data_IF_048070912614
#
_entry.id   IF_048070912614
#
_cell.length_a   1.000
_cell.length_b   1.000
_cell.length_c   1.000
_cell.angle_alpha   90.00
_cell.angle_beta   90.00
_cell.angle_gamma   90.00
#
_symmetry.space_group_name_H-M   'P 1'
#
loop_
_entity.id
_entity.type
_entity.pdbx_description
1 polymer ?
#
# COMPACT_ATOMS: atom_id res chain seq x y z
N UNK A 1 3.61 -10.71 16.01
CA UNK A 1 3.87 -9.88 15.08
C UNK A 1 5.27 -9.16 15.23
N UNK A 2 6.60 -9.12 14.33
CA UNK A 2 7.27 -8.26 14.12
C UNK A 2 7.07 -6.88 13.03
N UNK A 3 6.95 -5.86 13.27
CA UNK A 3 6.91 -4.86 12.05
C UNK A 3 7.67 -5.11 11.33
N UNK A 4 7.39 -5.47 10.08
CA UNK A 4 8.11 -5.57 8.80
C UNK A 4 7.99 -5.89 7.37
N UNK A 5 8.24 -5.18 6.71
CA UNK A 5 7.87 -4.84 5.37
C UNK A 5 7.24 -2.83 5.75
N UNK A 6 6.51 -2.74 4.87
CA UNK A 6 5.78 -1.46 4.84
C UNK A 6 4.39 -1.41 5.73
N UNK A 7 4.74 -0.33 6.51
CA UNK A 7 3.41 -0.06 7.62
C UNK A 7 2.60 1.14 6.66
N UNK A 8 1.50 1.05 6.39
CA UNK A 8 0.64 2.16 5.62
C UNK A 8 -0.44 2.72 7.26
N UNK A 9 -0.46 4.02 7.61
CA UNK A 9 -1.31 4.59 8.15
C UNK A 9 -2.42 5.34 7.52
N UNK A 10 -3.63 5.64 7.73
CA UNK A 10 -4.55 6.39 7.06
C UNK A 10 -4.73 7.32 7.49
N UNK A 11 -4.68 8.41 7.46
CA UNK A 11 -4.80 10.01 8.72
C UNK A 11 -6.40 10.18 8.22
N UNK A 12 -6.98 10.90 8.88
CA UNK A 12 -8.11 11.41 8.78
C UNK A 12 -8.40 12.95 7.98
N UNK A 13 -7.38 13.11 7.13
CA UNK A 13 -7.43 14.44 6.43
C UNK A 13 -6.66 13.46 5.30
N UNK A 14 -7.40 12.50 4.51
CA UNK A 14 -7.10 11.75 3.26
C UNK A 14 -5.18 11.76 3.14
N UNK A 15 -4.27 12.37 4.28
CA UNK A 15 -3.58 11.87 4.19
C UNK A 15 -2.73 10.72 4.46
N UNK A 16 -1.44 9.74 4.01
CA UNK A 16 -1.03 8.35 4.07
C UNK A 16 -0.05 8.67 4.47
N UNK A 17 0.55 8.30 5.44
CA UNK A 17 1.91 7.53 6.23
C UNK A 17 1.78 6.40 5.43
N UNK A 18 3.03 6.03 5.21
CA UNK A 18 3.64 4.44 4.36
C UNK A 18 5.44 4.75 5.22
N UNK A 19 5.74 3.31 6.21
CA UNK A 19 6.91 3.54 6.63
C UNK A 19 7.33 1.69 6.82
N UNK A 20 8.91 2.04 6.18
CA UNK A 20 9.47 0.66 5.82
C UNK A 20 10.07 0.57 7.08
N UNK A 21 10.03 -0.72 7.71
CA UNK A 21 10.62 -1.63 9.01
C UNK A 21 11.33 -2.82 8.25
N UNK A 22 12.19 -2.94 8.96
CA UNK A 22 13.23 -4.27 8.91
C UNK A 22 13.52 -4.75 10.46
N UNK A 23 12.77 -5.64 10.91
CA UNK A 23 12.72 -6.29 12.16
C UNK A 23 12.41 -6.21 13.00
N UNK A 24 11.18 -4.88 13.59
CA UNK A 24 10.96 -3.51 14.20
C UNK A 24 11.52 -2.67 13.81
N UNK A 25 12.80 -2.53 13.59
CA UNK A 25 13.69 -1.44 13.45
C UNK A 25 13.41 -0.47 12.14
N UNK A 26 12.67 1.20 12.37
CA UNK A 26 12.74 1.68 11.43
C UNK A 26 13.48 1.70 10.38
N UNK A 27 13.42 1.98 9.16
CA UNK A 27 14.38 2.00 8.22
C UNK A 27 15.14 3.05 7.62
N UNK A 28 14.41 4.12 8.24
CA UNK A 28 14.16 5.65 7.94
C UNK A 28 13.84 5.93 6.86
N UNK A 29 12.88 5.17 5.85
CA UNK A 29 12.62 5.34 4.83
C UNK A 29 10.42 5.20 4.84
N UNK A 30 10.31 6.54 3.57
CA UNK A 30 8.75 6.35 3.99
C UNK A 30 8.03 7.40 2.96
N UNK A 31 7.01 7.67 2.86
CA UNK A 31 6.29 8.51 2.20
C UNK A 31 4.93 9.04 3.33
N UNK A 32 4.66 10.64 3.17
CA UNK A 32 3.23 11.25 3.13
C UNK A 32 3.14 10.92 2.21
N UNK A 33 1.89 11.44 1.48
CA UNK A 33 1.30 11.29 0.58
C UNK A 33 -0.30 12.05 0.94
N UNK A 34 -1.27 12.37 -0.36
CA UNK A 34 -2.22 12.47 -0.21
C UNK A 34 -2.87 11.93 -1.76
N UNK A 35 -4.12 11.88 -1.96
CA UNK A 35 -4.91 11.17 -3.41
C UNK A 35 -3.86 11.51 -4.15
N UNK A 36 -3.09 12.69 -4.44
CA UNK A 36 -2.99 13.51 -5.40
C UNK A 36 -1.26 12.89 -5.57
N UNK A 37 -0.34 13.42 -4.81
CA UNK A 37 1.12 13.34 -4.82
C UNK A 37 1.67 12.77 -3.60
N UNK A 38 3.42 12.24 -3.90
CA UNK A 38 3.60 12.60 -2.41
C UNK A 38 3.97 14.04 -1.71
N UNK A 39 3.26 13.95 -0.58
CA UNK A 39 3.83 15.60 0.16
C UNK A 39 5.20 15.23 0.63
N UNK A 40 6.35 14.17 1.19
CA UNK A 40 7.23 14.26 1.35
C UNK A 40 7.82 13.11 1.51
N UNK A 41 9.01 12.66 1.77
CA UNK A 41 9.90 11.72 1.62
C UNK A 41 10.61 11.38 2.96
N UNK A 42 10.79 10.68 3.20
CA UNK A 42 11.84 10.61 5.10
C UNK A 42 13.02 10.25 4.27
N UNK A 43 14.05 10.40 4.69
CA UNK A 43 15.49 9.93 4.89
C UNK A 43 15.58 9.91 3.09
N UNK A 44 17.36 9.34 3.58
CA UNK A 44 17.89 8.99 2.16
C UNK A 44 17.28 8.28 1.04
N UNK A 45 16.39 7.85 0.44
CA UNK A 45 15.75 7.07 -0.51
C UNK A 45 15.80 7.16 -1.96
N UNK A 46 16.52 5.87 -2.22
CA UNK A 46 16.56 5.46 -3.59
C UNK A 46 15.22 4.70 -4.34
N UNK A 47 14.53 6.00 -5.06
CA UNK A 47 13.30 5.81 -5.89
C UNK A 47 13.93 5.00 -6.89
N UNK A 48 14.19 3.79 -6.96
CA UNK A 48 14.78 3.50 -8.33
C UNK A 48 16.34 3.98 -8.60
N UNK A 49 16.74 4.52 -9.83
CA UNK A 49 17.88 4.82 -9.64
C UNK A 49 18.36 6.09 -9.33
N UNK A 50 17.18 6.62 -8.76
CA UNK A 50 17.38 8.66 -8.73
C UNK A 50 18.02 8.25 -7.15
N UNK A 51 18.17 9.08 -6.43
CA UNK A 51 18.98 9.33 -5.26
C UNK A 51 18.14 10.55 -4.61
N UNK A 52 17.32 10.42 -3.86
CA UNK A 52 16.69 11.34 -3.01
C UNK A 52 17.25 11.71 -2.24
N UNK A 53 16.92 13.53 -1.46
CA UNK A 53 17.68 13.42 -0.13
C UNK A 53 16.63 14.63 0.42
N UNK A 54 16.89 15.08 1.58
CA UNK A 54 15.76 15.64 2.04
C UNK A 54 15.86 17.74 1.86
N UNK A 55 16.96 17.77 1.23
CA UNK A 55 17.72 19.01 1.11
C UNK A 55 17.02 19.34 -0.51
N UNK A 56 17.02 18.53 -1.12
CA UNK A 56 15.88 17.96 -2.78
C UNK A 56 14.69 18.62 -2.00
N UNK A 57 13.96 19.75 -2.74
CA UNK A 57 12.94 20.24 -2.97
C UNK A 57 11.84 19.40 -3.71
N UNK A 58 10.73 18.76 -3.17
CA UNK A 58 9.77 18.19 -4.04
C UNK A 58 9.45 19.13 -5.68
N UNK A 59 10.17 19.88 -5.81
CA UNK A 59 10.24 20.84 -7.00
C UNK A 59 10.84 19.70 -8.65
N UNK A 60 10.81 18.64 -8.77
CA UNK A 60 11.26 18.28 -10.56
C UNK A 60 10.40 16.59 -10.59
N UNK A 61 8.78 16.75 -9.83
CA UNK A 61 7.68 16.13 -9.66
C UNK A 61 6.95 16.93 -10.99
N UNK A 62 6.77 16.39 -12.05
CA UNK A 62 6.48 17.08 -13.11
C UNK A 62 5.41 16.19 -13.60
N UNK A 63 4.01 16.74 -14.69
CA UNK A 63 3.23 15.88 -15.31
C UNK A 63 4.40 15.18 -16.63
N UNK A 64 4.26 13.94 -17.10
CA UNK A 64 5.39 13.21 -18.02
C UNK A 64 4.58 11.72 -18.33
N UNK A 65 5.11 11.35 -19.41
CA UNK A 65 4.74 9.68 -19.81
C UNK A 65 6.58 8.67 -19.53
N UNK A 66 6.21 7.92 -19.21
CA UNK A 66 7.33 7.14 -18.91
C UNK A 66 7.00 5.59 -19.29
N UNK A 67 7.82 5.23 -20.34
CA UNK A 67 7.70 3.80 -21.12
C UNK A 67 8.33 2.30 -20.14
N UNK A 68 8.51 1.47 -19.59
CA UNK A 68 9.14 0.38 -19.53
C UNK A 68 9.73 -0.07 -21.12
N UNK A 69 10.91 -1.05 -20.71
CA UNK A 69 10.93 -1.71 -22.15
C UNK A 69 10.67 -2.93 -22.75
N UNK A 70 9.38 -3.50 -22.15
CA UNK A 70 8.48 -3.93 -22.06
C UNK A 70 6.88 -3.71 -23.06
N UNK A 71 6.89 -2.51 -23.03
CA UNK A 71 5.92 -1.40 -23.41
C UNK A 71 4.56 -0.84 -22.22
N UNK A 72 4.86 -1.32 -20.91
CA UNK A 72 4.21 -1.02 -20.11
C UNK A 72 4.00 0.66 -20.05
N UNK A 73 3.33 1.35 -20.13
CA UNK A 73 3.28 3.17 -19.59
C UNK A 73 2.61 3.83 -18.72
N UNK A 74 3.52 4.56 -18.12
CA UNK A 74 2.57 5.27 -16.73
C UNK A 74 2.86 6.36 -17.78
N UNK A 75 1.78 7.16 -17.26
CA UNK A 75 0.86 9.07 -17.55
C UNK A 75 0.59 8.96 -16.63
N UNK A 76 1.34 10.17 -15.85
CA UNK A 76 0.85 11.20 -14.12
C UNK A 76 2.20 11.96 -13.96
N UNK A 77 2.33 12.41 -12.58
CA UNK A 77 3.01 12.71 -11.91
C UNK A 77 4.57 11.70 -11.88
N UNK A 78 5.51 12.40 -12.29
CA UNK A 78 7.06 11.95 -12.81
C UNK A 78 8.21 12.27 -11.80
N UNK A 79 8.76 11.71 -11.10
CA UNK A 79 10.12 12.56 -10.52
C UNK A 79 11.60 12.03 -12.04
N UNK A 80 11.96 13.26 -11.96
CA UNK A 80 13.03 13.83 -13.17
C UNK A 80 14.08 13.57 -12.55
N UNK A 81 15.06 12.86 -13.07
CA UNK A 81 16.62 13.23 -13.10
C UNK A 81 17.37 12.75 -13.58
N UNK A 82 18.19 13.71 -14.49
CA UNK A 82 19.07 13.07 -15.82
C UNK A 82 18.37 12.81 -17.23
N UNK A 83 17.17 12.86 -17.10
CA UNK A 83 16.14 12.49 -18.48
C UNK A 83 15.81 11.19 -18.35
N UNK A 84 15.98 10.62 -16.72
CA UNK A 84 14.86 9.38 -16.40
C UNK A 84 14.04 9.80 -15.59
N UNK A 85 12.73 9.66 -16.21
CA UNK A 85 11.89 9.37 -15.22
C UNK A 85 11.17 8.54 -14.96
N UNK A 86 10.61 8.53 -13.27
CA UNK A 86 10.06 7.43 -12.70
C UNK A 86 8.73 8.18 -12.14
N UNK A 87 7.47 6.88 -11.64
CA UNK A 87 6.26 7.28 -11.74
C UNK A 87 6.44 7.49 -10.40
N UNK A 88 6.04 9.05 -9.81
CA UNK A 88 6.05 9.85 -8.37
C UNK A 88 5.26 10.21 -7.91
N UNK A 89 3.88 10.43 -7.95
CA UNK A 89 2.68 10.92 -7.84
C UNK A 89 1.18 9.96 -8.44
N UNK A 90 0.44 10.27 -8.41
CA UNK A 90 -0.89 9.84 -9.02
C UNK A 90 -1.00 10.16 -10.60
N UNK A 91 -1.07 9.06 -11.21
CA UNK A 91 -1.18 8.58 -12.69
C UNK A 91 -1.98 7.27 -13.34
N UNK A 92 -1.91 7.29 -14.08
CA UNK A 92 -2.23 5.74 -15.36
C UNK A 92 -1.30 5.32 -15.73
N UNK A 93 -1.89 3.65 -15.42
CA UNK A 93 -0.58 2.28 -15.74
C UNK A 93 -1.42 2.32 -16.83
N UNK A 94 -0.78 1.31 -17.89
CA UNK A 94 -1.04 0.54 -18.85
C UNK A 94 -0.19 -0.39 -19.10
N UNK A 95 -0.48 -1.67 -19.87
CA UNK A 95 -0.09 -2.23 -20.11
C UNK A 95 0.51 -2.82 -21.82
N UNK A 96 1.28 -3.32 -22.11
CA UNK A 96 1.99 -3.18 -23.78
C UNK A 96 1.10 -3.01 -24.84
N UNK A 97 0.05 -3.63 -24.53
CA UNK A 97 -1.80 -3.80 -25.40
C UNK A 97 -2.49 -2.84 -24.97
N UNK A 98 -1.58 -1.67 -24.14
CA UNK A 98 -2.84 -0.38 -23.81
C UNK A 98 -3.21 -0.35 -23.56
N UNK A 99 -3.89 -1.36 -22.61
CA UNK A 99 -5.36 -1.31 -21.82
C UNK A 99 -4.48 -0.95 -20.09
N UNK A 100 -5.78 0.26 -19.87
CA UNK A 100 -5.79 0.66 -18.61
C UNK A 100 -5.44 -0.80 -17.51
N UNK A 101 -4.98 -0.13 -16.44
CA UNK A 101 -4.11 -1.20 -15.80
C UNK A 101 -4.86 -0.38 -14.26
N UNK A 102 -4.28 0.49 -14.20
CA UNK A 102 -4.91 1.28 -12.89
C UNK A 102 -4.81 2.33 -13.08
N UNK A 103 -5.31 3.29 -12.16
CA UNK A 103 -5.40 4.64 -11.65
C UNK A 103 -5.11 5.14 -9.98
N UNK A 104 -4.12 5.75 -9.77
CA UNK A 104 -4.17 6.02 -8.30
C UNK A 104 -2.10 6.46 -8.22
N UNK A 105 -2.17 6.68 -6.94
CA UNK A 105 -0.52 7.29 -6.76
C UNK A 105 -0.17 5.80 -6.98
N UNK A 106 1.38 5.92 -7.37
CA UNK A 106 2.27 4.94 -7.99
C UNK A 106 3.69 5.80 -7.83
N UNK A 107 4.34 5.41 -7.15
CA UNK A 107 6.02 5.08 -6.74
C UNK A 107 6.54 4.07 -7.24
N UNK A 108 7.93 4.14 -8.12
CA UNK A 108 8.95 3.71 -8.46
C UNK A 108 7.79 2.23 -8.88
N UNK A 109 6.70 2.13 -9.93
CA UNK A 109 6.33 1.03 -10.31
C UNK A 109 5.61 0.44 -9.40
N UNK A 110 5.42 1.00 -8.39
CA UNK A 110 4.82 0.26 -7.26
C UNK A 110 3.32 1.33 -6.73
N UNK A 111 2.28 0.56 -6.80
CA UNK A 111 0.81 1.13 -6.14
C UNK A 111 0.80 1.60 -4.69
N UNK A 112 0.42 3.02 -4.26
CA UNK A 112 0.69 3.15 -3.12
C UNK A 112 -0.67 4.05 -2.86
N UNK A 113 -1.49 4.08 -1.90
CA UNK A 113 -2.44 4.82 -1.48
C UNK A 113 -3.95 4.50 -1.94
N UNK A 114 -5.07 5.88 -2.11
CA UNK A 114 -6.06 4.83 -2.54
C UNK A 114 -5.91 5.00 -4.00
N UNK A 115 -6.33 3.51 -4.74
CA UNK A 115 -6.44 3.92 -6.31
C UNK A 115 -7.64 2.54 -6.71
N UNK A 116 -7.51 2.24 -7.93
CA UNK A 116 -8.31 1.45 -8.89
C UNK A 116 -8.06 0.87 -10.10
N UNK A 117 -7.66 -0.33 -10.13
CA UNK A 117 -7.49 -1.49 -11.14
C UNK A 117 -8.50 -1.68 -12.04
N UNK A 118 -8.14 -1.85 -12.92
CA UNK A 118 -9.19 -2.54 -14.15
C UNK A 118 -8.84 -3.72 -14.67
N UNK A 119 -10.13 -4.54 -14.97
CA UNK A 119 -9.87 -5.52 -16.26
C UNK A 119 -9.50 -5.04 -17.35
N UNK A 120 -9.05 -6.01 -18.43
CA UNK A 120 -8.74 -5.78 -19.62
C UNK A 120 -9.77 -5.15 -20.36
N UNK A 121 -10.97 -5.52 -20.06
CA UNK A 121 -12.24 -4.81 -20.79
C UNK A 121 -12.76 -3.40 -20.11
N UNK A 122 -12.05 -2.83 -19.26
CA UNK A 122 -12.22 -1.16 -18.77
C UNK A 122 -13.20 -1.52 -17.75
N UNK A 123 -13.64 -2.38 -16.96
CA UNK A 123 -14.53 -2.58 -15.92
C UNK A 123 -13.64 -2.19 -14.71
N UNK A 124 -14.23 -2.06 -13.55
CA UNK A 124 -12.93 -1.63 -12.47
C UNK A 124 -12.89 -3.16 -12.27
N UNK A 125 -11.68 -3.60 -11.74
CA UNK A 125 -11.25 -4.66 -10.84
C UNK A 125 -11.01 -4.39 -9.09
N UNK A 126 -10.74 -4.10 -9.09
CA UNK A 126 -10.29 -3.82 -7.21
C UNK A 126 -10.69 -1.90 -7.46
N UNK A 127 -11.13 -1.60 -5.60
CA UNK A 127 -11.11 -0.23 -5.91
C UNK A 127 -10.95 -0.10 -4.02
N UNK A 128 -9.82 0.39 -3.81
CA UNK A 128 -9.09 0.22 -2.13
C UNK A 128 -8.07 0.86 -2.17
N UNK A 129 -7.35 0.49 -0.86
CA UNK A 129 -5.42 1.25 -0.86
C UNK A 129 -4.63 0.19 -0.63
N UNK A 130 -3.59 0.53 -1.52
CA UNK A 130 -2.72 -0.39 -2.09
C UNK A 130 -1.34 0.21 -1.62
N UNK A 131 -0.30 -1.15 -0.75
CA UNK A 131 0.79 -0.46 -0.65
C UNK A 131 1.98 -1.47 -1.20
N UNK A 132 2.75 -0.96 -1.36
CA UNK A 132 4.50 -1.45 -2.06
C UNK A 132 3.26 -2.58 -2.98
N UNK A 133 2.77 -2.45 -3.81
CA UNK A 133 1.82 -3.27 -5.50
C UNK A 133 0.59 -4.35 -4.43
N UNK A 134 0.68 -4.39 -3.40
CA UNK A 134 -0.39 -5.36 -2.32
C UNK A 134 -1.55 -4.54 -2.37
N UNK A 135 -2.85 -5.05 -2.00
CA UNK A 135 -4.08 -4.24 -1.77
C UNK A 135 -4.18 -4.46 0.07
N UNK A 136 -4.33 -3.78 -0.26
CA UNK A 136 -4.66 -2.70 2.21
C UNK A 136 -5.39 -2.51 2.47
N UNK A 137 -5.54 -2.18 3.64
CA UNK A 137 -6.93 -1.71 4.45
C UNK A 137 -8.03 -2.24 3.45
N UNK A 138 -9.18 -1.53 3.83
CA UNK A 138 -10.43 -1.78 2.83
C UNK A 138 -10.73 -1.57 1.53
N UNK A 139 -11.28 -2.46 1.20
CA UNK A 139 -11.29 -2.50 -0.42
C UNK A 139 -12.42 -3.45 -1.00
N UNK A 140 -12.91 -2.86 -1.93
CA UNK A 140 -13.67 -3.69 -2.87
C UNK A 140 -13.53 -3.91 -4.12
N UNK A 141 -13.86 -5.72 -4.44
CA UNK A 141 -13.46 -6.54 -5.44
C UNK A 141 -15.01 -6.44 -6.39
N UNK A 142 -14.48 -6.09 -7.56
CA UNK A 142 -16.19 -6.68 -8.74
C UNK A 142 -15.17 -7.49 -9.64
N UNK A 143 -16.19 -8.18 -10.82
CA UNK A 143 -15.86 -9.09 -11.71
C UNK A 143 -16.11 -8.24 -13.04
N UNK A 144 -16.16 -8.90 -14.30
CA UNK A 144 -15.65 -8.35 -15.29
C UNK A 144 -16.81 -8.10 -15.78
N UNK A 145 -17.89 -7.90 -15.31
CA UNK A 145 -19.27 -7.37 -15.57
C UNK A 145 -19.56 -5.94 -14.66
N UNK A 146 -18.89 -5.77 -13.59
CA UNK A 146 -19.00 -4.59 -12.84
C UNK A 146 -20.08 -5.36 -11.53
N UNK A 147 -19.82 -6.03 -11.44
CA UNK A 147 -20.85 -6.61 -9.91
C UNK A 147 -19.66 -6.61 -9.23
N UNK A 148 -20.46 -6.09 -7.63
CA UNK A 148 -19.38 -6.32 -6.64
C UNK A 148 -19.40 -7.72 -6.45
N UNK A 149 -18.44 -8.33 -6.43
CA UNK A 149 -18.04 -9.62 -5.65
C UNK A 149 -17.48 -9.68 -4.29
N UNK A 150 -16.70 -8.94 -3.67
CA UNK A 150 -16.16 -8.78 -2.47
C UNK A 150 -15.86 -7.47 -2.01
N UNK A 151 -16.50 -7.36 -0.21
CA UNK A 151 -15.99 -5.74 0.38
C UNK A 151 -15.01 -6.46 1.81
N UNK A 152 -13.83 -6.51 1.91
CA UNK A 152 -13.13 -7.06 2.40
C UNK A 152 -11.94 -5.73 3.56
N UNK A 153 -11.27 -6.29 4.43
CA UNK A 153 -9.85 -5.96 4.80
C UNK A 153 -8.86 -6.33 3.98
N UNK A 154 -7.67 -5.77 3.99
CA UNK A 154 -6.67 -6.68 2.99
C UNK A 154 -5.48 -5.68 3.43
N UNK A 155 -4.50 -7.22 3.96
CA UNK A 155 -3.43 -6.91 4.92
C UNK A 155 -2.33 -8.08 3.89
N UNK A 156 -1.22 -7.03 3.27
CA UNK A 156 -0.08 -7.69 2.18
C UNK A 156 -0.83 -8.74 1.45
N UNK A 157 -1.98 -8.00 0.62
CA UNK A 157 -2.78 -8.70 -0.19
C UNK A 157 -3.94 -9.76 -0.08
N UNK A 158 -3.08 -10.35 1.49
CA UNK A 158 -4.65 -11.29 1.89
C UNK A 158 -5.33 -10.69 2.78
N UNK A 159 -7.04 -11.10 1.70
CA UNK A 159 -8.19 -11.03 2.70
C UNK A 159 -7.68 -11.27 4.49
N UNK A 160 -8.52 -10.32 4.60
CA UNK A 160 -8.72 -10.18 6.43
C UNK A 160 -10.17 -9.76 6.74
N UNK A 161 -10.87 -10.27 7.68
CA UNK A 161 -12.12 -9.54 7.60
C UNK A 161 -11.46 -8.57 8.06
N UNK A 162 -12.45 -6.98 8.37
CA UNK A 162 -12.55 -5.15 8.82
C UNK A 162 -12.91 -5.93 10.35
N UNK A 163 -13.32 -7.36 10.36
CA UNK A 163 -13.86 -7.33 11.65
C UNK A 163 -13.19 -6.70 13.31
N UNK A 164 -13.90 -6.64 14.04
CA UNK A 164 -13.07 -5.93 14.99
C UNK A 164 -12.50 -7.26 16.10
N UNK A 165 -12.49 -8.48 15.61
CA UNK A 165 -12.23 -9.56 16.27
C UNK A 165 -11.04 -10.69 15.27
N UNK A 166 -10.20 -10.58 15.44
CA UNK A 166 -9.29 -11.91 15.29
C UNK A 166 -9.63 -13.51 15.95
N UNK A 167 -9.93 -14.68 15.74
CA UNK A 167 -9.91 -15.30 16.14
C UNK A 167 -9.17 -16.33 15.39
N UNK A 168 -7.94 -17.23 15.72
CA UNK A 168 -6.94 -17.59 15.12
C UNK A 168 -5.81 -17.99 16.22
N UNK A 169 -4.73 -19.35 15.97
CA UNK A 169 -3.17 -19.42 16.14
C UNK A 169 -2.08 -18.65 15.67
N UNK A 170 -2.51 -17.48 15.11
CA UNK A 170 -1.78 -16.17 14.68
C UNK A 170 -0.93 -16.54 13.60
N UNK A 171 -1.27 -17.84 12.79
CA UNK A 171 -0.64 -18.40 11.73
C UNK A 171 -1.27 -17.06 10.02
N UNK A 172 -2.17 -16.52 10.43
CA UNK A 172 -3.09 -15.69 9.35
C UNK A 172 -2.45 -14.01 9.93
N UNK A 173 -2.79 -13.05 8.62
CA UNK A 173 -2.21 -11.83 9.01
C UNK A 173 -2.85 -11.25 10.34
N UNK A 174 -2.48 -10.57 11.38
CA UNK A 174 -3.03 -9.49 12.55
C UNK A 174 -3.59 -8.23 11.88
N UNK A 175 -4.60 -7.64 11.78
CA UNK A 175 -5.33 -6.27 11.38
C UNK A 175 -4.91 -5.63 12.96
N UNK A 176 -3.90 -4.14 12.70
CA UNK A 176 -3.46 -3.83 13.83
C UNK A 176 -4.73 -2.72 14.25
N UNK A 177 -5.90 -3.02 14.05
CA UNK A 177 -6.93 -2.24 13.66
C UNK A 177 -8.03 -3.33 14.76
N UNK A 178 -7.58 -4.40 14.72
CA UNK A 178 -8.66 -5.09 15.76
C UNK A 178 -8.87 -4.60 17.24
N UNK A 179 -10.35 -5.13 17.58
CA UNK A 179 -10.19 -4.98 19.57
C UNK A 179 -10.51 -5.87 19.74
N UNK A 180 -10.70 -6.88 19.36
CA UNK A 180 -10.87 -8.53 19.97
C UNK A 180 -9.76 -9.54 19.76
N UNK A 181 -8.78 -10.07 20.31
CA UNK A 181 -8.02 -10.79 19.72
C UNK A 181 -8.06 -12.24 20.75
N UNK A 182 -8.36 -13.21 19.58
CA UNK A 182 -8.75 -14.77 20.65
C UNK A 182 -7.49 -15.35 19.69
N UNK A 183 -5.90 -15.77 20.52
CA UNK A 183 -5.42 -16.92 20.16
C UNK A 183 -5.60 -18.09 21.03
N UNK A 184 -6.06 -18.70 19.86
CA UNK A 184 -6.36 -20.27 20.24
C UNK A 184 -5.19 -21.37 20.66
N UNK A 185 -5.43 -22.11 20.91
CA UNK A 185 -4.10 -23.44 21.40
C UNK A 185 -3.25 -23.78 19.97
N UNK A 186 -2.34 -24.09 20.26
CA UNK A 186 -1.20 -24.18 19.23
C UNK A 186 -0.80 -22.71 18.67
N UNK A 187 -0.45 -21.49 19.57
CA UNK A 187 0.07 -20.39 18.90
C UNK A 187 1.25 -20.00 18.44
N UNK A 188 1.54 -19.88 17.34
CA UNK A 188 2.49 -19.24 16.61
C UNK A 188 3.20 -18.68 17.21
N UNK A 189 2.50 -17.31 17.33
CA UNK A 189 3.26 -16.26 17.90
C UNK A 189 4.16 -15.88 18.72
N UNK A 190 5.46 -15.78 18.67
CA UNK A 190 6.58 -15.52 19.68
C UNK A 190 6.71 -14.02 19.65
N UNK A 191 6.85 -13.72 20.86
CA UNK A 191 7.80 -12.52 21.25
C UNK A 191 7.17 -11.08 20.54
N UNK A 192 5.17 -11.13 20.21
CA UNK A 192 4.70 -9.88 19.25
C UNK A 192 4.77 -8.88 20.46
N UNK A 193 4.62 -7.87 19.99
CA UNK A 193 4.17 -6.55 20.62
C UNK A 193 2.76 -6.33 20.51
N UNK A 194 1.81 -6.00 21.45
CA UNK A 194 0.68 -5.83 21.70
C UNK A 194 0.47 -4.33 21.35
N UNK A 195 1.27 -3.42 21.69
CA UNK A 195 0.91 -1.91 21.72
C UNK A 195 0.78 -1.76 20.06
N UNK A 196 1.15 -2.57 19.20
CA UNK A 196 1.09 -1.77 17.65
C UNK A 196 -0.60 -2.39 17.75
N UNK A 197 -1.00 -2.88 18.54
CA UNK A 197 -2.78 -3.44 18.28
C UNK A 197 -3.71 -2.15 18.47
N UNK A 198 -3.41 -0.93 18.27
CA UNK A 198 -4.19 0.75 18.96
C UNK A 198 -5.39 0.61 19.26
N UNK A 199 -6.48 -0.08 18.78
CA UNK A 199 -7.52 -0.44 18.60
C UNK A 199 -7.97 -1.29 19.63
N UNK A 200 -6.77 -2.47 20.37
CA UNK A 200 -7.52 -3.92 21.10
C UNK A 200 -8.20 -3.11 22.48
N UNK A 201 -8.70 -3.80 22.57
CA UNK A 201 -10.19 -3.49 23.64
C UNK A 201 -9.74 -4.96 25.15
N UNK A 202 -9.64 -6.14 24.28
CA UNK A 202 -9.42 -7.56 24.72
C UNK A 202 -8.48 -8.33 24.27
N UNK A 203 -7.91 -9.44 24.80
CA UNK A 203 -7.16 -10.41 24.71
C UNK A 203 -7.69 -11.72 25.40
N UNK A 204 -8.15 -13.09 24.79
CA UNK A 204 -8.29 -13.89 24.99
C UNK A 204 -7.36 -15.08 24.44
N UNK A 205 -6.53 -15.99 25.30
CA UNK A 205 -5.80 -17.12 25.32
C UNK A 205 -6.18 -18.25 25.40
N UNK A 206 -6.37 -19.12 24.73
CA UNK A 206 -6.74 -20.87 25.30
C UNK A 206 -7.91 -20.89 24.32
N UNK A 207 -8.60 -22.27 24.79
CA UNK A 207 -10.50 -22.44 24.32
C UNK A 207 -10.91 -22.35 25.84
#
# INVERSE_FOLDING_TARGET
MKLNGWISLILSNREFVVLQFDNRVFMNQGFVLNEQKVLKVFGNHQIGDISYNEEQSIEVVVEGIVDLDHGSRFEGLILTENKLGIPFGYGEMYDDDGFLLYKGIMINWKRFGYGTSYHNNGCIEYEGYWCDDNRFGRGKVYDRYGKLVNECGWCNGIECDIDEKYEGDGSKPLNIGMKHLKLIDNCVLVDWDVSLLYNLESIEIGD
#
